data_IF_313927785334
#
_entry.id   IF_313927785334
#
_cell.length_a   1.000
_cell.length_b   1.000
_cell.length_c   1.000
_cell.angle_alpha   90.00
_cell.angle_beta   90.00
_cell.angle_gamma   90.00
#
_symmetry.space_group_name_H-M   'P 1'
#
loop_
_entity.id
_entity.type
_entity.pdbx_description
1 polymer ?
#
# COMPACT_ATOMS: atom_id res chain seq x y z
N UNK A 1 11.43 24.74 30.58
CA UNK A 1 11.81 22.66 30.55
C UNK A 1 10.98 22.42 29.73
N UNK A 2 11.10 21.37 28.31
CA UNK A 2 10.37 21.23 27.32
C UNK A 2 10.00 22.13 25.99
N UNK A 3 10.70 22.25 25.36
CA UNK A 3 11.21 21.22 24.15
C UNK A 3 10.78 21.38 22.85
N UNK A 4 10.83 22.29 22.37
CA UNK A 4 11.45 21.86 20.75
C UNK A 4 11.37 20.60 20.06
N UNK A 5 10.27 20.18 18.97
CA UNK A 5 10.36 19.09 18.27
C UNK A 5 10.26 19.73 16.29
N UNK A 6 11.19 19.71 15.94
CA UNK A 6 11.22 19.45 14.56
C UNK A 6 10.30 19.71 13.46
N UNK A 7 10.87 20.82 12.51
CA UNK A 7 11.24 21.02 11.32
C UNK A 7 11.08 19.43 11.02
N UNK A 8 10.07 18.73 9.88
CA UNK A 8 10.51 19.10 8.32
C UNK A 8 9.32 19.19 7.49
N UNK A 9 9.58 20.32 6.66
CA UNK A 9 9.15 20.47 5.77
C UNK A 9 8.44 19.06 4.61
N UNK A 10 7.42 19.03 4.45
CA UNK A 10 6.90 18.29 3.04
C UNK A 10 7.63 17.76 2.07
N UNK A 11 8.16 17.15 1.87
CA UNK A 11 9.25 17.28 1.15
C UNK A 11 8.31 16.26 -0.40
N UNK A 12 8.14 17.47 -1.17
CA UNK A 12 8.29 17.29 -2.25
C UNK A 12 7.27 16.20 -3.24
N UNK A 13 5.96 16.32 -3.82
CA UNK A 13 5.59 16.57 -4.90
C UNK A 13 5.83 15.44 -5.99
N UNK A 14 5.99 14.12 -5.81
CA UNK A 14 6.10 13.31 -7.11
C UNK A 14 4.81 13.51 -8.16
N UNK A 15 4.27 14.26 -8.51
CA UNK A 15 3.47 14.16 -10.30
C UNK A 15 4.16 13.46 -11.37
N UNK A 16 3.40 12.56 -11.95
CA UNK A 16 3.69 12.17 -13.00
C UNK A 16 2.04 11.47 -13.47
N UNK A 17 1.20 12.29 -14.70
CA UNK A 17 0.00 12.59 -15.38
C UNK A 17 0.70 11.72 -16.85
N UNK A 18 -0.39 10.85 -17.10
CA UNK A 18 -0.88 10.93 -18.52
C UNK A 18 0.25 10.30 -19.52
N UNK A 19 0.15 8.93 -20.28
CA UNK A 19 -0.44 8.79 -21.68
C UNK A 19 -1.58 7.87 -21.69
N UNK A 20 -2.44 8.48 -22.86
CA UNK A 20 -4.07 7.99 -22.97
C UNK A 20 -3.88 6.90 -24.63
N UNK A 21 -4.37 5.76 -24.41
CA UNK A 21 -5.25 5.59 -25.92
C UNK A 21 -6.11 4.52 -25.30
N UNK A 22 -7.37 4.92 -26.36
CA UNK A 22 -8.94 4.65 -26.59
C UNK A 22 -8.72 3.42 -27.12
N UNK A 23 -9.94 2.60 -27.15
CA UNK A 23 -10.74 1.52 -28.02
C UNK A 23 -10.39 -0.06 -27.58
N UNK A 24 -11.58 -0.75 -27.32
CA UNK A 24 -12.94 -0.95 -27.88
C UNK A 24 -13.39 -2.24 -27.69
N UNK A 25 -14.59 -2.31 -26.71
CA UNK A 25 -15.68 -3.57 -26.68
C UNK A 25 -15.14 -5.22 -26.08
N UNK A 26 -15.49 -5.91 -25.16
CA UNK A 26 -17.07 -5.76 -24.44
C UNK A 26 -17.13 -6.49 -23.34
N UNK A 27 -17.82 -7.20 -22.81
CA UNK A 27 -18.35 -7.01 -21.44
C UNK A 27 -18.41 -8.20 -20.78
N UNK A 28 -18.82 -7.94 -19.23
CA UNK A 28 -18.86 -8.96 -17.91
C UNK A 28 -17.70 -9.46 -17.17
N UNK A 29 -17.56 -8.97 -15.70
CA UNK A 29 -17.22 -10.06 -14.94
C UNK A 29 -15.75 -9.54 -14.55
N UNK A 30 -15.23 -9.36 -13.02
CA UNK A 30 -13.70 -9.35 -12.75
C UNK A 30 -13.04 -9.61 -13.91
N UNK A 31 -11.96 -9.23 -14.20
CA UNK A 31 -10.78 -9.44 -15.37
C UNK A 31 -10.80 -10.64 -14.93
N UNK A 32 -10.63 -11.94 -15.76
CA UNK A 32 -10.02 -12.82 -15.85
C UNK A 32 -8.45 -13.47 -15.36
N UNK A 33 -8.62 -13.51 -14.41
CA UNK A 33 -6.88 -13.77 -14.16
C UNK A 33 -5.80 -14.09 -15.12
N UNK A 34 -4.86 -13.63 -15.54
CA UNK A 34 -3.85 -14.34 -16.26
C UNK A 34 -3.59 -15.51 -16.31
N UNK A 35 -4.11 -16.14 -17.34
CA UNK A 35 -4.11 -17.74 -17.75
C UNK A 35 -2.35 -18.38 -17.52
N UNK A 36 -2.62 -18.67 -15.54
CA UNK A 36 -1.71 -19.49 -14.98
C UNK A 36 -0.29 -18.34 -14.79
N UNK A 37 -0.49 -17.53 -14.04
CA UNK A 37 1.04 -16.81 -13.54
C UNK A 37 2.11 -18.35 -13.05
N UNK A 38 3.07 -18.81 -13.60
CA UNK A 38 3.61 -19.64 -12.96
C UNK A 38 4.29 -19.49 -12.12
N UNK A 39 3.38 -20.27 -11.26
CA UNK A 39 4.32 -20.18 -9.55
C UNK A 39 3.48 -19.85 -8.33
N UNK A 40 1.93 -19.87 -8.48
CA UNK A 40 1.24 -19.53 -7.35
C UNK A 40 0.79 -20.70 -6.37
N UNK A 41 2.03 -21.27 -5.58
CA UNK A 41 1.59 -22.04 -5.12
C UNK A 41 0.72 -21.75 -3.67
N UNK A 42 0.08 -22.51 -2.63
CA UNK A 42 -0.63 -22.05 -2.10
C UNK A 42 -0.13 -21.04 -0.22
N UNK A 43 1.31 -21.29 -0.47
CA UNK A 43 1.92 -21.28 0.44
C UNK A 43 2.38 -19.21 0.02
N UNK A 44 2.53 -19.26 -1.23
CA UNK A 44 3.58 -18.20 -1.50
C UNK A 44 2.48 -16.41 -0.77
N UNK A 45 1.33 -16.03 -0.52
CA UNK A 45 0.84 -14.77 0.03
C UNK A 45 0.91 -14.52 1.43
N UNK A 46 1.41 -15.93 1.89
CA UNK A 46 2.10 -16.28 3.57
C UNK A 46 3.37 -15.10 3.57
N UNK A 47 3.89 -15.81 2.83
CA UNK A 47 5.50 -14.98 2.70
C UNK A 47 5.62 -14.07 2.49
N UNK A 48 5.19 -13.16 1.20
CA UNK A 48 4.86 -12.16 0.61
C UNK A 48 4.28 -10.98 1.40
N UNK A 49 3.17 -11.36 2.23
CA UNK A 49 2.30 -10.66 3.41
C UNK A 49 3.31 -10.04 4.61
N UNK A 50 4.39 -11.26 5.02
CA UNK A 50 5.04 -11.09 6.22
C UNK A 50 6.23 -10.22 5.74
N UNK A 51 6.95 -9.86 4.31
CA UNK A 51 7.89 -8.95 3.77
C UNK A 51 7.08 -7.82 3.88
N UNK A 52 5.96 -7.67 3.18
CA UNK A 52 5.29 -6.43 2.81
C UNK A 52 5.07 -5.63 4.65
N UNK A 53 4.41 -6.68 5.51
CA UNK A 53 4.15 -6.31 7.00
C UNK A 53 5.67 -5.74 7.00
N UNK A 54 6.57 -6.30 7.39
CA UNK A 54 8.20 -6.25 7.75
C UNK A 54 8.62 -4.74 7.11
N UNK A 55 8.17 -4.65 6.00
CA UNK A 55 8.79 -3.28 5.50
C UNK A 55 8.13 -2.57 5.54
N UNK A 56 6.66 -2.40 6.24
CA UNK A 56 5.60 -1.58 6.73
C UNK A 56 6.16 -0.85 7.88
N UNK A 57 6.56 -2.08 9.02
CA UNK A 57 6.95 -1.64 10.55
C UNK A 57 8.46 -0.72 10.39
N UNK A 58 9.07 -1.42 9.14
CA UNK A 58 10.73 -0.80 9.21
C UNK A 58 10.30 0.74 8.42
N UNK A 59 9.41 1.08 7.66
CA UNK A 59 9.94 1.93 7.37
C UNK A 59 8.53 2.59 6.80
N UNK A 60 7.13 2.56 7.68
CA UNK A 60 6.27 3.14 7.33
C UNK A 60 5.85 4.53 6.00
N UNK A 61 6.59 5.15 5.95
CA UNK A 61 6.62 6.34 5.31
C UNK A 61 6.68 5.85 4.24
N UNK A 62 7.49 4.98 3.24
CA UNK A 62 7.64 4.22 2.18
C UNK A 62 6.18 3.89 1.71
N UNK A 63 5.35 3.64 2.47
CA UNK A 63 3.86 3.25 2.17
C UNK A 63 2.86 4.00 2.66
N UNK A 64 2.92 5.28 3.12
CA UNK A 64 2.04 5.86 4.21
C UNK A 64 0.49 6.24 3.83
N UNK A 65 0.15 5.37 2.84
CA UNK A 65 -1.18 5.11 2.54
C UNK A 65 -1.89 3.93 2.84
N UNK A 66 -0.81 2.75 3.07
CA UNK A 66 -1.28 1.34 4.37
C UNK A 66 -0.98 2.32 5.21
N UNK A 67 -2.12 1.74 6.32
CA UNK A 67 -2.02 1.19 7.60
C UNK A 67 -2.57 0.15 8.47
N UNK A 68 -1.45 -0.01 9.37
CA UNK A 68 -1.97 -1.19 10.67
C UNK A 68 -3.60 -0.76 11.19
N UNK A 69 -4.09 -2.03 10.83
CA UNK A 69 -5.39 -1.53 12.22
C UNK A 69 -5.58 -1.76 13.54
N UNK A 70 -5.78 -0.36 13.89
CA UNK A 70 -5.56 -0.48 15.55
C UNK A 70 -6.44 -1.76 16.46
N UNK A 71 -7.48 -1.77 15.77
CA UNK A 71 -8.76 -2.62 16.45
C UNK A 71 -9.00 -3.86 16.02
N UNK A 72 -8.26 -4.31 14.80
CA UNK A 72 -7.55 -5.45 14.11
C UNK A 72 -6.11 -6.09 13.78
N UNK A 73 -5.26 -6.72 15.17
CA UNK A 73 -4.03 -6.93 14.71
C UNK A 73 -3.82 -7.99 13.70
N UNK A 74 -2.63 -7.43 13.03
CA UNK A 74 -2.50 -8.69 12.01
C UNK A 74 -3.13 -7.95 10.50
N UNK A 75 -3.85 -6.89 10.33
CA UNK A 75 -4.58 -6.13 9.58
C UNK A 75 -3.87 -5.34 8.73
N UNK A 76 -3.92 -4.56 8.22
CA UNK A 76 -4.15 -3.37 7.61
C UNK A 76 -4.92 -3.16 6.15
N UNK A 77 -5.13 -1.68 6.57
CA UNK A 77 -5.79 -1.31 5.56
C UNK A 77 -5.32 -0.29 4.57
N UNK A 78 -5.39 -0.89 2.86
CA UNK A 78 -4.46 0.28 1.90
C UNK A 78 -6.14 1.65 0.97
N UNK A 79 -5.16 2.46 1.08
CA UNK A 79 -5.91 3.60 0.33
C UNK A 79 -5.98 4.04 -0.94
N UNK A 80 -4.90 3.27 -1.68
CA UNK A 80 -4.49 4.00 -3.31
C UNK A 80 -4.16 2.14 -3.37
N UNK A 81 -3.72 1.71 -4.58
CA UNK A 81 -3.71 0.71 -5.23
C UNK A 81 -2.82 1.15 -6.13
N UNK A 82 -1.82 0.35 -6.64
CA UNK A 82 -0.37 0.26 -7.44
C UNK A 82 -0.71 -0.97 -8.78
N UNK A 83 -1.10 -2.18 -8.20
CA UNK A 83 -1.70 -3.14 -9.60
C UNK A 83 -2.51 -2.64 -10.38
N UNK A 84 -1.77 -2.37 -12.26
CA UNK A 84 -2.89 -2.15 -13.27
C UNK A 84 -4.06 -2.06 -13.01
N UNK A 85 -4.49 -3.18 -13.15
CA UNK A 85 -6.15 -3.81 -12.84
C UNK A 85 -6.95 -2.95 -12.24
N UNK A 86 -6.57 -2.71 -10.60
CA UNK A 86 -7.24 -2.44 -9.80
C UNK A 86 -6.93 -0.69 -9.22
N UNK A 87 -5.91 -0.31 -10.04
CA UNK A 87 -5.02 1.07 -9.60
C UNK A 87 -6.53 2.33 -10.19
N UNK A 88 -7.46 1.65 -10.91
CA UNK A 88 -8.80 2.39 -10.85
C UNK A 88 -9.70 3.27 -10.06
N UNK A 89 -9.10 2.15 -8.77
CA UNK A 89 -10.75 2.06 -7.71
C UNK A 89 -9.87 3.00 -7.19
N UNK A 90 -8.75 3.34 -7.08
CA UNK A 90 -8.09 4.87 -5.87
C UNK A 90 -8.87 5.59 -6.26
N UNK A 91 -9.37 5.92 -4.54
CA UNK A 91 -10.06 7.23 -4.56
C UNK A 91 -11.80 6.81 -4.58
N UNK A 92 -11.98 5.33 -4.86
CA UNK A 92 -13.39 4.76 -4.85
C UNK A 92 -13.48 3.90 -3.95
N UNK A 93 -12.39 3.20 -3.71
CA UNK A 93 -12.42 1.51 -3.18
C UNK A 93 -11.06 2.05 -1.93
N UNK A 94 -11.36 0.89 -0.86
CA UNK A 94 -10.52 0.84 0.46
C UNK A 94 -10.48 -0.71 0.43
N UNK A 95 -9.16 -1.67 0.49
CA UNK A 95 -8.93 -2.80 0.87
C UNK A 95 -8.32 -2.90 2.35
N UNK A 96 -9.15 -3.70 2.83
CA UNK A 96 -8.64 -4.74 4.31
C UNK A 96 -8.33 -5.87 3.91
N UNK A 97 -6.94 -5.76 4.80
CA UNK A 97 -6.18 -7.78 4.18
C UNK A 97 -5.17 -7.92 5.24
N UNK A 98 -5.10 -8.91 5.24
CA UNK A 98 -4.37 -9.78 6.04
C UNK A 98 -3.78 -10.73 5.39
N UNK A 99 -3.06 -11.67 6.56
CA UNK A 99 -2.10 -12.60 5.73
C UNK A 99 -2.95 -13.87 5.07
N UNK A 100 -4.47 -13.88 5.58
CA UNK A 100 -5.08 -14.99 5.17
C UNK A 100 -5.93 -14.51 4.08
N UNK A 101 -6.69 -13.45 4.21
CA UNK A 101 -8.03 -13.10 3.32
C UNK A 101 -7.68 -11.41 3.17
N UNK A 102 -8.45 -11.33 2.31
CA UNK A 102 -8.64 -9.87 1.68
C UNK A 102 -9.78 -9.69 1.41
N UNK A 103 -10.16 -8.20 1.34
CA UNK A 103 -11.70 -7.27 1.06
C UNK A 103 -11.71 -6.33 0.98
N UNK A 104 -12.66 -5.96 -0.59
CA UNK A 104 -12.84 -4.59 -0.72
C UNK A 104 -13.93 -4.33 -0.69
N UNK A 105 -14.21 -2.47 -0.20
CA UNK A 105 -15.33 -2.17 0.34
C UNK A 105 -15.41 -0.90 -0.67
N UNK A 106 -16.51 -0.56 -1.47
CA UNK A 106 -17.06 0.39 -2.22
C UNK A 106 -17.65 2.01 -0.61
N UNK A 107 -16.45 2.85 -1.43
CA UNK A 107 -16.98 4.62 -0.72
C UNK A 107 -17.82 4.99 -1.15
N UNK A 108 -18.60 5.61 -0.06
CA UNK A 108 -20.03 6.01 -0.84
C UNK A 108 -20.25 7.26 -1.61
N UNK A 109 -20.92 6.45 -2.98
CA UNK A 109 -21.06 7.41 -4.23
C UNK A 109 -19.62 6.27 -5.17
N UNK A 110 -19.36 5.12 -4.72
CA UNK A 110 -18.14 4.65 -5.47
C UNK A 110 -19.67 3.69 -6.58
N UNK A 111 -18.96 3.22 -7.46
CA UNK A 111 -19.88 2.35 -8.53
C UNK A 111 -19.10 1.06 -9.24
N UNK A 112 -19.43 0.27 -8.93
CA UNK A 112 -18.33 -1.23 -9.72
C UNK A 112 -17.60 -1.20 -10.85
N UNK A 113 -17.78 0.00 -11.25
CA UNK A 113 -17.02 0.36 -12.88
C UNK A 113 -15.74 1.32 -12.80
N UNK A 114 -16.05 1.95 -11.43
CA UNK A 114 -14.99 3.13 -11.00
C UNK A 114 -15.37 4.50 -11.47
N UNK A 115 -16.73 4.56 -12.31
CA UNK A 115 -17.45 5.84 -12.94
C UNK A 115 -18.19 6.16 -12.01
N UNK A 116 -18.70 5.84 -10.90
CA UNK A 116 -18.99 6.31 -9.62
C UNK A 116 -18.37 7.89 -8.78
N UNK A 117 -19.06 8.62 -8.22
CA UNK A 117 -18.06 9.92 -7.86
C UNK A 117 -18.50 9.80 -6.38
N UNK A 118 -17.50 9.63 -5.93
CA UNK A 118 -16.61 9.82 -4.47
C UNK A 118 -16.59 11.48 -4.10
N UNK A 119 -17.32 12.46 -3.42
CA UNK A 119 -17.20 13.47 -2.67
C UNK A 119 -16.16 13.73 -2.57
N UNK A 120 -15.13 14.89 -2.44
CA UNK A 120 -14.17 15.43 -1.83
C UNK A 120 -14.78 15.56 -0.39
N UNK A 121 -14.10 15.24 0.80
CA UNK A 121 -14.42 15.28 2.00
C UNK A 121 -14.07 14.56 3.19
N UNK A 122 -14.40 14.92 4.53
CA UNK A 122 -14.31 13.45 5.36
C UNK A 122 -15.21 12.69 5.82
N UNK A 123 -14.96 11.24 5.65
CA UNK A 123 -15.77 9.84 5.52
C UNK A 123 -15.24 9.50 6.78
N UNK A 124 -16.43 8.56 7.43
CA UNK A 124 -16.76 7.90 8.27
C UNK A 124 -17.21 6.96 8.16
N UNK A 125 -16.29 5.66 8.14
CA UNK A 125 -17.13 4.35 7.93
C UNK A 125 -16.74 3.33 8.80
N UNK A 126 -17.67 2.49 8.98
CA UNK A 126 -18.05 0.96 9.29
C UNK A 126 -17.36 -0.09 8.37
N UNK A 127 -16.64 -0.67 8.47
CA UNK A 127 -16.32 -1.65 7.96
C UNK A 127 -16.38 -2.79 8.64
N UNK A 128 -16.82 -3.90 8.11
CA UNK A 128 -17.00 -5.38 8.37
C UNK A 128 -15.83 -6.56 8.23
N UNK A 129 -14.58 -6.97 8.81
CA UNK A 129 -13.95 -7.31 8.90
C UNK A 129 -13.88 -8.45 7.91
N UNK A 130 -12.44 -9.37 7.21
CA UNK A 130 -13.18 -10.23 6.39
C UNK A 130 -13.44 -11.67 7.43
N UNK A 131 -12.81 -11.47 8.69
CA UNK A 131 -13.55 -12.27 9.88
C UNK A 131 -15.17 -11.75 10.02
N UNK A 132 -15.91 -12.80 10.36
CA UNK A 132 -17.43 -12.93 9.63
C UNK A 132 -17.41 -12.06 11.91
N UNK A 133 -18.28 -11.23 12.05
CA UNK A 133 -18.50 -10.53 13.22
C UNK A 133 -17.79 -9.41 13.76
N UNK A 134 -16.84 -8.90 13.10
CA UNK A 134 -15.87 -8.18 13.82
C UNK A 134 -15.99 -6.78 12.72
N UNK A 135 -16.18 -5.41 13.42
CA UNK A 135 -16.06 -4.09 12.42
C UNK A 135 -14.61 -3.55 12.84
N UNK A 136 -14.43 -2.69 12.34
CA UNK A 136 -13.48 -1.50 12.33
C UNK A 136 -14.12 0.12 11.98
N UNK A 137 -14.20 0.85 12.85
CA UNK A 137 -14.40 2.03 12.38
C UNK A 137 -13.03 3.45 11.86
N UNK A 138 -13.30 3.87 10.81
CA UNK A 138 -12.28 4.30 10.03
C UNK A 138 -12.64 5.42 9.80
N UNK A 139 -11.60 6.76 10.13
CA UNK A 139 -11.88 7.83 9.51
C UNK A 139 -10.88 8.18 8.25
N UNK A 140 -11.31 8.37 7.27
CA UNK A 140 -10.79 8.89 5.88
C UNK A 140 -10.60 10.35 4.89
N UNK A 141 -9.90 11.00 5.39
CA UNK A 141 -9.69 12.36 4.40
C UNK A 141 -9.70 12.21 2.75
N UNK A 142 -10.65 12.30 1.67
CA UNK A 142 -10.29 12.24 0.64
C UNK A 142 -9.95 14.19 0.27
N UNK A 143 -8.74 14.24 0.35
CA UNK A 143 -8.20 15.36 -0.23
C UNK A 143 -8.04 15.12 -1.78
N UNK A 144 -7.52 14.50 -2.25
CA UNK A 144 -7.24 14.06 -4.04
C UNK A 144 -8.52 13.05 -4.64
N UNK A 145 -8.68 13.02 -6.06
CA UNK A 145 -9.83 12.82 -6.72
C UNK A 145 -9.70 10.82 -6.30
N UNK A 146 -8.52 10.61 -6.46
CA UNK A 146 -7.23 9.80 -6.57
C UNK A 146 -7.39 8.84 -5.10
N UNK A 147 -7.07 9.30 -3.56
CA UNK A 147 -6.65 8.65 -3.19
C UNK A 147 -7.54 9.12 -1.31
N UNK A 148 -7.52 8.36 -0.55
CA UNK A 148 -7.88 8.56 1.18
C UNK A 148 -6.81 8.67 1.85
N UNK A 149 -6.89 9.61 2.87
CA UNK A 149 -5.64 9.72 3.98
C UNK A 149 -6.70 9.36 5.30
N UNK A 150 -5.72 7.87 5.91
CA UNK A 150 -6.48 7.69 6.71
C UNK A 150 -5.96 8.40 7.90
N UNK A 151 -6.96 9.34 8.89
CA UNK A 151 -6.78 10.03 9.60
C UNK A 151 -7.24 9.72 11.10
N UNK A 152 -7.67 8.54 11.26
CA UNK A 152 -8.22 8.22 13.01
C UNK A 152 -8.85 6.77 12.30
N UNK A 153 -8.71 5.77 13.92
CA UNK A 153 -9.35 4.64 13.69
C UNK A 153 -10.13 4.82 15.00
N UNK A 154 -11.08 3.55 15.49
CA UNK A 154 -11.87 3.36 16.52
C UNK A 154 -13.08 4.28 16.83
N UNK A 155 -13.77 4.19 17.94
CA UNK A 155 -14.71 5.28 18.61
C UNK A 155 -14.80 6.44 18.74
N UNK A 156 -14.57 7.07 18.13
CA UNK A 156 -15.15 8.44 18.16
C UNK A 156 -16.31 9.14 18.41
N UNK A 157 -17.04 9.79 18.99
CA UNK A 157 -18.51 10.10 19.19
C UNK A 157 -19.67 10.93 18.32
N UNK A 158 -18.70 11.87 17.58
CA UNK A 158 -19.49 12.69 17.18
C UNK A 158 -19.29 12.97 15.25
N UNK A 159 -20.97 12.38 15.33
CA UNK A 159 -21.24 12.61 13.50
C UNK A 159 -21.85 11.17 12.79
N UNK A 160 -22.49 10.79 11.93
CA UNK A 160 -23.47 9.54 11.05
C UNK A 160 -21.68 8.83 10.56
N UNK A 161 -21.64 7.56 11.02
CA UNK A 161 -20.91 6.73 9.95
C UNK A 161 -21.66 5.99 9.55
N UNK A 162 -21.32 5.83 8.07
CA UNK A 162 -21.58 5.34 7.22
C UNK A 162 -21.02 3.96 7.09
N UNK A 163 -22.06 2.71 6.96
CA UNK A 163 -21.46 1.08 6.65
C UNK A 163 -21.10 1.16 5.31
N UNK A 164 -20.13 0.69 5.37
CA UNK A 164 -19.41 -0.09 4.14
C UNK A 164 -19.57 -1.69 4.55
N UNK A 165 -19.87 -2.13 2.39
CA UNK A 165 -20.30 -3.45 2.97
C UNK A 165 -18.80 -4.49 2.11
N UNK A 166 -18.42 -5.79 2.70
CA UNK A 166 -17.00 -6.25 1.88
C UNK A 166 -18.12 -6.77 0.89
N UNK A 167 -16.92 -6.97 0.58
CA UNK A 167 -16.68 -7.20 -1.02
C UNK A 167 -15.52 -8.01 -0.98
N UNK A 168 -15.76 -9.94 -1.61
CA UNK A 168 -14.71 -10.55 -2.08
C UNK A 168 -13.76 -9.97 -2.71
N UNK A 169 -12.99 -9.74 -2.42
CA UNK A 169 -11.22 -9.25 -3.62
C UNK A 169 -10.77 -10.85 -4.05
N UNK A 170 -10.21 -11.09 -5.11
CA UNK A 170 -9.45 -12.33 -6.13
C UNK A 170 -8.35 -12.06 -4.79
N UNK A 171 -7.85 -13.58 -4.84
CA UNK A 171 -6.74 -13.65 -4.22
C UNK A 171 -5.51 -13.03 -5.18
N UNK A 172 -5.91 -13.64 -6.34
CA UNK A 172 -4.39 -13.48 -7.27
C UNK A 172 -4.26 -11.62 -7.30
N UNK A 173 -5.40 -11.19 -7.35
CA UNK A 173 -5.48 -9.65 -7.26
C UNK A 173 -4.55 -9.31 -6.03
N UNK A 174 -4.56 -9.54 -5.19
CA UNK A 174 -4.18 -8.72 -3.87
C UNK A 174 -2.61 -9.66 -3.54
N UNK A 175 -2.55 -10.69 -3.95
CA UNK A 175 -1.25 -11.17 -4.68
C UNK A 175 -0.29 -10.16 -5.37
N UNK A 176 -0.80 -9.80 -6.28
CA UNK A 176 -0.12 -8.79 -7.51
C UNK A 176 0.02 -7.51 -6.52
N UNK A 177 -1.01 -7.01 -6.07
CA UNK A 177 -0.73 -5.39 -5.67
C UNK A 177 0.36 -6.14 -4.31
N UNK A 178 0.44 -7.00 -3.09
CA UNK A 178 1.36 -7.10 -2.46
C UNK A 178 2.78 -6.95 -2.96
N UNK A 179 2.73 -7.44 -4.19
CA UNK A 179 4.20 -7.74 -4.69
C UNK A 179 4.78 -6.32 -4.78
N UNK A 180 3.55 -5.49 -5.41
CA UNK A 180 3.97 -4.10 -6.19
C UNK A 180 3.99 -2.92 -4.55
N UNK A 181 3.79 -3.45 -3.62
CA UNK A 181 4.01 -2.68 -2.39
C UNK A 181 5.46 -2.78 -2.23
N UNK A 182 5.47 -3.96 -1.91
CA UNK A 182 6.61 -4.56 -1.45
C UNK A 182 7.90 -3.99 -2.27
N UNK A 183 7.86 -4.21 -3.72
CA UNK A 183 8.62 -3.31 -4.56
C UNK A 183 8.60 -1.71 -4.07
N UNK A 184 7.66 -1.38 -4.34
CA UNK A 184 7.56 -0.02 -3.73
C UNK A 184 8.27 0.39 -2.67
N UNK A 185 8.25 -0.15 -1.53
CA UNK A 185 8.94 0.34 -0.51
C UNK A 185 10.85 -0.17 -0.52
N UNK A 186 10.87 -0.99 -1.09
CA UNK A 186 12.80 -1.37 -1.56
C UNK A 186 13.19 -0.39 -2.29
N UNK A 187 12.16 -0.14 -3.76
CA UNK A 187 12.27 1.04 -4.06
C UNK A 187 11.94 2.56 -3.67
N UNK A 188 11.47 3.03 -2.70
CA UNK A 188 11.57 4.04 -2.15
C UNK A 188 13.11 4.50 -1.54
N UNK A 189 13.28 3.36 -0.64
CA UNK A 189 14.57 3.35 0.15
C UNK A 189 15.46 3.45 -1.19
N UNK A 190 15.85 3.10 -2.33
CA UNK A 190 16.98 3.11 -2.96
C UNK A 190 17.06 4.54 -3.78
N UNK A 191 15.69 5.27 -4.12
CA UNK A 191 15.78 6.58 -4.36
C UNK A 191 15.85 7.70 -3.63
N UNK A 192 15.65 7.06 -1.75
CA UNK A 192 15.98 8.06 -1.20
C UNK A 192 17.42 8.33 -0.74
N UNK A 193 18.46 6.95 -0.98
CA UNK A 193 20.29 7.26 -1.04
C UNK A 193 20.17 7.82 -2.29
N UNK A 194 19.46 7.41 -3.59
CA UNK A 194 20.17 8.74 -5.00
C UNK A 194 19.82 9.85 -4.85
N UNK A 195 18.43 10.17 -3.77
CA UNK A 195 17.93 12.04 -3.75
C UNK A 195 18.83 12.52 -2.46
N UNK A 196 20.00 11.62 -1.66
CA UNK A 196 20.97 11.99 -1.17
C UNK A 196 20.52 12.30 0.74
N UNK A 197 19.70 11.62 0.68
CA UNK A 197 19.63 11.07 2.77
C UNK A 197 20.47 10.45 2.93
N UNK A 198 20.52 10.64 4.31
CA UNK A 198 21.70 9.99 4.58
C UNK A 198 21.53 8.79 4.80
N UNK A 199 22.86 8.11 4.39
CA UNK A 199 22.94 6.81 4.17
C UNK A 199 22.73 6.05 5.08
N UNK A 200 23.25 6.55 6.57
CA UNK A 200 22.77 5.68 7.91
C UNK A 200 21.18 5.23 8.26
N UNK A 201 20.38 6.61 7.71
CA UNK A 201 18.78 6.74 7.89
C UNK A 201 18.05 5.20 7.19
N UNK A 202 18.73 4.91 5.92
CA UNK A 202 18.16 3.79 4.96
C UNK A 202 19.18 2.53 5.91
N UNK A 203 20.22 2.72 5.69
CA UNK A 203 21.03 1.35 6.31
C UNK A 203 20.46 1.18 7.51
N UNK A 204 19.80 1.83 8.56
CA UNK A 204 19.36 1.60 10.06
C UNK A 204 17.74 0.38 9.66
N UNK A 205 17.14 0.79 8.57
CA UNK A 205 16.23 0.02 7.71
C UNK A 205 16.62 -1.56 7.53
N UNK A 206 17.92 -1.74 7.15
CA UNK A 206 18.25 -2.98 6.85
C UNK A 206 19.46 -3.54 8.27
N UNK A 207 19.22 -3.18 9.04
CA UNK A 207 20.56 -2.80 9.67
C UNK A 207 20.47 -4.34 10.21
N UNK A 208 19.56 -5.25 10.69
CA UNK A 208 19.54 -6.53 11.35
C UNK A 208 19.19 -7.57 10.29
N UNK A 209 19.16 -7.59 8.77
CA UNK A 209 19.54 -8.31 8.00
C UNK A 209 17.97 -9.06 7.51
N UNK A 210 16.60 -8.15 9.24
CA UNK A 210 15.52 -9.12 8.74
C UNK A 210 14.93 -8.18 7.51
N UNK A 211 15.01 -7.58 6.83
CA UNK A 211 14.65 -7.11 5.41
C UNK A 211 15.40 -8.04 4.11
N UNK A 212 16.10 -7.85 4.27
CA UNK A 212 17.05 -8.81 3.48
C UNK A 212 16.56 -10.59 3.24
N UNK A 213 16.27 -10.98 4.38
CA UNK A 213 16.10 -12.23 4.57
C UNK A 213 14.24 -12.79 4.49
N UNK A 214 13.61 -11.52 4.74
CA UNK A 214 12.23 -11.40 4.18
C UNK A 214 11.80 -11.48 2.54
N UNK A 215 12.81 -10.16 2.04
CA UNK A 215 12.81 -10.14 0.79
C UNK A 215 12.82 -11.25 -0.43
N UNK A 216 13.79 -12.19 0.27
CA UNK A 216 14.93 -12.94 -0.50
C UNK A 216 14.41 -13.79 -1.35
N UNK A 217 14.00 -14.33 -2.95
CA UNK A 217 13.66 -15.72 -3.19
C UNK A 217 12.18 -15.98 -3.38
N UNK A 218 11.41 -14.14 -3.01
CA UNK A 218 10.00 -14.41 -2.80
C UNK A 218 9.69 -14.26 -4.34
N UNK A 219 10.41 -13.33 -5.41
CA UNK A 219 10.33 -13.47 -6.41
C UNK A 219 11.67 -12.46 -7.60
N UNK A 220 11.85 -12.87 -9.00
CA UNK A 220 13.28 -12.03 -9.26
C UNK A 220 12.91 -11.03 -9.07
N UNK A 221 11.69 -10.19 -9.42
CA UNK A 221 11.59 -8.83 -8.99
C UNK A 221 11.98 -8.41 -8.05
N UNK A 222 11.75 -8.51 -6.25
CA UNK A 222 11.81 -8.50 -5.34
C UNK A 222 13.40 -8.24 -5.32
N UNK A 223 13.97 -9.79 -5.39
CA UNK A 223 15.58 -10.19 -5.16
C UNK A 223 16.42 -9.11 -5.90
N UNK A 224 15.65 -8.44 -7.62
CA UNK A 224 16.18 -7.32 -8.22
C UNK A 224 16.51 -6.28 -7.82
N UNK A 225 15.00 -5.94 -6.72
CA UNK A 225 15.17 -4.53 -5.99
C UNK A 225 15.92 -4.30 -4.60
N UNK A 226 15.89 -5.73 -4.14
CA UNK A 226 16.77 -5.87 -3.13
C UNK A 226 18.14 -5.95 -3.23
N UNK A 227 18.89 -6.17 -4.92
CA UNK A 227 20.39 -6.15 -4.99
C UNK A 227 20.65 -4.98 -4.95
N UNK A 228 19.60 -4.46 -6.10
CA UNK A 228 20.24 -2.86 -6.12
C UNK A 228 20.13 -1.80 -4.74
N UNK A 229 19.31 -2.06 -3.72
CA UNK A 229 19.65 -1.49 -2.60
C UNK A 229 20.91 -2.12 -1.75
N UNK A 230 21.22 -3.73 -1.88
CA UNK A 230 22.23 -3.35 -0.75
C UNK A 230 23.04 -3.20 -1.86
N UNK A 231 23.63 -3.36 -3.01
CA UNK A 231 24.32 -2.40 -4.17
C UNK A 231 24.74 -1.06 -3.23
N UNK A 232 23.82 -0.65 -3.54
CA UNK A 232 23.75 0.95 -3.16
C UNK A 232 24.47 1.90 -1.55
N UNK A 233 23.64 0.57 -1.02
CA UNK A 233 24.55 0.77 0.65
C UNK A 233 26.01 0.22 0.73
N UNK A 234 26.29 -0.81 -0.13
CA UNK A 234 27.92 -0.98 0.42
C UNK A 234 28.69 -0.23 -0.63
N UNK A 235 28.33 0.66 -1.76
CA UNK A 235 28.98 1.42 -2.43
C UNK A 235 29.65 2.17 -1.63
N UNK A 236 30.86 2.28 -1.56
CA UNK A 236 31.67 3.28 -0.62
C UNK A 236 31.94 4.51 -1.40
N UNK A 237 31.26 6.00 -0.63
CA UNK A 237 31.26 7.37 -1.50
C UNK A 237 32.73 7.30 -1.96
N UNK A 238 33.17 7.47 -3.05
CA UNK A 238 34.06 8.05 -3.77
C UNK A 238 33.61 9.77 -3.89
N UNK A 239 34.53 9.96 -3.16
CA UNK A 239 33.96 11.84 -3.28
C UNK A 239 34.61 12.50 -4.78
N UNK A 240 33.92 12.36 -5.35
CA UNK A 240 34.55 13.07 -6.96
C UNK A 240 34.10 14.62 -6.09
N UNK A 241 35.63 15.11 -5.87
CA UNK A 241 35.90 17.09 -6.36
C UNK A 241 34.86 17.19 -7.41
N UNK A 242 33.96 18.15 -7.39
CA UNK A 242 33.85 18.97 -8.09
C UNK A 242 32.97 20.52 -7.60
#
# INVERSE_FOLDING_TARGET
MLSNISRVSALTIALWVSACAHLESAPEGTPDGPLGTPGLGEGRVGKLFECFALLQRKSPESLYWVSPLEEAEGYYVTTQFQHLPIRMYSGHEIVIFGKESATYYWMPGAEHDATGSVPLGLYRVAAELPEPGRTVHLRLDKRYPTAFVLVGQGAEPEGSVQRVLPRKLLEWIINEELHELAHYSLNFQLQALRSGLPREQVAAVMADGSVASSCRNISPRLDTALGLLEGALTASGTPGTR
#
